data_IF_420897097565
#
_entry.id   IF_420897097565
#
_cell.length_a   1.000
_cell.length_b   1.000
_cell.length_c   1.000
_cell.angle_alpha   90.00
_cell.angle_beta   90.00
_cell.angle_gamma   90.00
#
_symmetry.space_group_name_H-M   'P 1'
#
loop_
_entity.id
_entity.type
_entity.pdbx_description
1 polymer ?
#
# COMPACT_ATOMS: atom_id res chain seq x y z
N UNK A 1 -15.82 -14.65 -21.72
CA UNK A 1 -17.02 -13.95 -20.73
C UNK A 1 -16.46 -12.64 -20.20
N UNK A 2 -17.59 -11.44 -20.52
CA UNK A 2 -16.82 -10.01 -20.95
C UNK A 2 -17.69 -9.49 -20.05
N UNK A 3 -17.27 -9.75 -18.90
CA UNK A 3 -18.28 -8.50 -18.33
C UNK A 3 -17.73 -7.05 -17.96
N UNK A 4 -18.53 -5.78 -18.95
CA UNK A 4 -18.46 -4.84 -18.94
C UNK A 4 -18.59 -3.63 -17.68
N UNK A 5 -18.91 -4.54 -16.81
CA UNK A 5 -18.84 -4.09 -15.29
C UNK A 5 -17.60 -3.21 -14.65
N UNK A 6 -18.25 -2.04 -13.90
CA UNK A 6 -17.53 -1.01 -13.28
C UNK A 6 -18.06 -1.26 -12.22
N UNK A 7 -17.00 -1.38 -10.97
CA UNK A 7 -17.05 -1.84 -9.54
C UNK A 7 -16.42 -0.72 -8.45
N UNK A 8 -17.21 -0.68 -7.48
CA UNK A 8 -16.79 -0.09 -6.22
C UNK A 8 -16.69 -0.74 -4.72
N UNK A 9 -15.47 -0.89 -4.68
CA UNK A 9 -15.44 -1.81 -3.68
C UNK A 9 -14.51 -1.21 -2.19
N UNK A 10 -15.18 -1.70 -1.05
CA UNK A 10 -14.57 -0.43 0.35
C UNK A 10 -13.44 -1.37 0.64
N UNK A 11 -13.21 -0.19 1.49
CA UNK A 11 -12.18 -0.52 2.15
C UNK A 11 -12.37 -1.14 3.58
N UNK A 12 -13.76 -1.07 4.18
CA UNK A 12 -14.18 -1.76 5.22
C UNK A 12 -14.67 -3.08 5.03
N UNK A 13 -15.01 -3.23 4.07
CA UNK A 13 -15.51 -4.64 3.97
C UNK A 13 -14.26 -5.89 3.65
N UNK A 14 -14.68 -6.70 4.66
CA UNK A 14 -13.81 -8.04 4.18
C UNK A 14 -14.10 -9.16 3.34
N UNK A 15 -12.91 -9.65 2.75
CA UNK A 15 -13.91 -10.29 1.35
C UNK A 15 -13.81 -11.96 2.10
N UNK A 16 -15.03 -12.42 1.77
CA UNK A 16 -15.38 -13.61 2.15
C UNK A 16 -14.47 -14.65 1.40
N UNK A 17 -14.42 -16.06 1.97
CA UNK A 17 -13.34 -17.15 1.54
C UNK A 17 -13.96 -18.02 0.22
N UNK A 18 -15.84 -17.73 -0.15
CA UNK A 18 -16.05 -18.07 -0.81
C UNK A 18 -16.01 -16.97 -2.11
N UNK A 19 -15.77 -16.01 -2.01
CA UNK A 19 -15.77 -14.92 -3.04
C UNK A 19 -14.84 -14.77 -3.78
N UNK A 20 -13.62 -15.46 -3.61
CA UNK A 20 -12.55 -15.46 -4.89
C UNK A 20 -11.84 -17.01 -4.55
N UNK A 21 -10.46 -17.14 -5.49
CA UNK A 21 -9.93 -18.41 -5.48
C UNK A 21 -8.80 -17.71 -4.59
N UNK A 22 -8.13 -18.96 -3.99
CA UNK A 22 -7.07 -18.66 -2.79
C UNK A 22 -6.80 -19.94 -2.04
N UNK A 23 -5.68 -20.10 -1.14
CA UNK A 23 -5.29 -21.02 -0.71
C UNK A 23 -5.66 -21.32 0.64
N UNK A 24 -5.64 -22.25 1.17
CA UNK A 24 -6.15 -22.40 2.70
C UNK A 24 -5.01 -22.12 3.09
N UNK A 25 -5.03 -21.38 4.30
CA UNK A 25 -3.82 -21.26 5.27
C UNK A 25 -3.25 -22.15 6.33
N UNK A 26 -4.12 -22.98 6.67
CA UNK A 26 -3.86 -24.59 7.17
C UNK A 26 -3.98 -24.78 8.52
N UNK A 27 -4.46 -23.72 9.05
CA UNK A 27 -4.88 -23.10 10.56
C UNK A 27 -5.91 -22.13 10.37
N UNK A 28 -6.98 -22.04 11.61
CA UNK A 28 -7.76 -21.00 11.78
C UNK A 28 -7.17 -19.87 13.14
N UNK A 29 -6.24 -18.58 12.77
CA UNK A 29 -5.35 -18.06 13.12
C UNK A 29 -6.53 -17.59 14.83
N UNK A 30 -7.68 -17.86 14.85
CA UNK A 30 -8.34 -17.41 16.26
C UNK A 30 -7.84 -18.55 17.02
N UNK A 31 -7.75 -19.46 16.49
CA UNK A 31 -7.36 -20.82 17.81
C UNK A 31 -6.28 -20.84 18.54
N UNK A 32 -5.28 -19.81 18.00
CA UNK A 32 -4.47 -19.39 18.73
C UNK A 32 -3.96 -18.37 19.07
N UNK A 33 -2.87 -18.54 20.16
CA UNK A 33 -2.74 -17.04 21.00
C UNK A 33 -1.37 -16.64 20.73
N UNK A 34 -1.15 -15.77 20.63
CA UNK A 34 0.47 -14.95 20.49
C UNK A 34 1.54 -15.86 20.92
N UNK A 35 2.19 -16.38 19.84
CA UNK A 35 3.40 -17.33 20.55
C UNK A 35 3.12 -18.87 20.24
N UNK A 36 1.74 -19.24 20.24
CA UNK A 36 1.89 -20.56 19.90
C UNK A 36 2.28 -21.14 18.82
N UNK A 37 2.22 -22.21 19.02
CA UNK A 37 3.09 -23.16 17.84
C UNK A 37 2.01 -23.43 16.96
N UNK A 38 2.04 -23.33 15.43
CA UNK A 38 0.76 -23.61 14.44
C UNK A 38 1.08 -24.78 13.96
N UNK A 39 -0.15 -25.52 13.40
CA UNK A 39 -0.21 -27.16 13.33
C UNK A 39 0.01 -26.73 11.85
N UNK A 40 1.39 -26.61 11.14
CA UNK A 40 2.21 -26.15 9.97
C UNK A 40 3.70 -26.56 9.85
N UNK A 41 4.12 -26.71 8.61
CA UNK A 41 5.33 -27.22 8.77
C UNK A 41 6.52 -25.90 8.80
N UNK A 42 6.86 -25.49 9.78
CA UNK A 42 7.37 -24.54 9.60
C UNK A 42 8.93 -24.47 8.55
N UNK A 43 9.54 -23.87 8.30
CA UNK A 43 10.82 -23.16 8.01
C UNK A 43 12.03 -23.24 9.31
N UNK A 44 12.86 -24.50 9.77
CA UNK A 44 13.90 -24.39 10.74
C UNK A 44 15.03 -23.67 10.86
N UNK A 45 15.74 -23.20 9.19
CA UNK A 45 16.59 -22.33 8.77
C UNK A 45 16.17 -20.95 9.19
N UNK A 46 14.96 -20.52 8.88
CA UNK A 46 14.62 -18.95 8.65
C UNK A 46 14.39 -19.12 10.42
N UNK A 47 13.77 -20.04 11.12
CA UNK A 47 13.64 -19.51 12.33
C UNK A 47 15.27 -19.48 13.02
N UNK A 48 15.84 -20.44 12.72
CA UNK A 48 16.97 -20.08 13.13
C UNK A 48 18.19 -19.02 12.99
N UNK A 49 17.92 -18.52 11.43
CA UNK A 49 18.19 -17.86 11.26
C UNK A 49 18.25 -16.33 12.50
N UNK A 50 16.85 -16.24 12.63
CA UNK A 50 15.85 -14.70 12.86
C UNK A 50 16.78 -15.28 14.34
N UNK A 51 16.73 -16.38 15.00
CA UNK A 51 17.16 -16.27 16.62
C UNK A 51 18.76 -16.01 16.46
N UNK A 52 19.49 -16.36 15.79
CA UNK A 52 20.90 -16.24 15.78
C UNK A 52 21.40 -14.68 15.30
N UNK A 53 20.28 -13.92 14.65
CA UNK A 53 20.74 -12.52 13.82
C UNK A 53 21.66 -11.85 14.78
N UNK A 54 21.96 -10.67 14.42
CA UNK A 54 22.31 -9.54 15.08
C UNK A 54 21.54 -8.38 14.27
N UNK A 55 21.56 -8.27 12.69
CA UNK A 55 20.46 -7.47 12.30
C UNK A 55 19.45 -7.99 11.31
N UNK A 56 18.19 -7.50 10.71
CA UNK A 56 17.64 -7.65 9.85
C UNK A 56 17.66 -6.63 8.73
N UNK A 57 18.32 -6.37 7.69
CA UNK A 57 18.31 -5.95 6.68
C UNK A 57 17.12 -5.74 5.50
N UNK A 58 16.57 -4.91 5.60
CA UNK A 58 15.84 -4.34 4.85
C UNK A 58 16.00 -3.80 3.38
N UNK A 59 15.95 -4.43 1.88
CA UNK A 59 17.01 -4.09 1.21
C UNK A 59 15.90 -4.07 0.24
N UNK A 60 15.38 -3.22 -0.99
CA UNK A 60 14.26 -2.50 -1.98
C UNK A 60 15.16 -1.69 -2.61
N UNK A 61 16.22 -1.90 -3.92
CA UNK A 61 16.87 -0.83 -4.87
C UNK A 61 16.07 -0.81 -5.84
N UNK A 62 14.71 -1.41 -6.00
CA UNK A 62 14.30 -0.75 -7.50
C UNK A 62 13.57 0.39 -6.90
N UNK A 63 13.44 1.17 -7.47
CA UNK A 63 12.51 2.38 -7.75
C UNK A 63 10.85 2.21 -7.51
N UNK A 64 10.71 0.84 -7.44
CA UNK A 64 9.20 0.50 -7.46
C UNK A 64 8.73 0.85 -5.66
N UNK A 65 8.21 1.95 -5.56
CA UNK A 65 7.28 2.88 -4.59
C UNK A 65 6.41 1.44 -4.03
N UNK A 66 5.42 1.04 -5.09
CA UNK A 66 4.22 1.20 -4.75
C UNK A 66 4.82 -0.99 -3.74
N UNK A 67 5.61 -1.85 -4.75
CA UNK A 67 5.85 -2.78 -4.53
C UNK A 67 6.79 -2.99 -2.89
N UNK A 68 7.30 -2.01 -2.54
CA UNK A 68 8.26 -1.92 -1.26
C UNK A 68 7.38 -0.88 -0.20
N UNK A 69 6.35 -0.48 -0.67
CA UNK A 69 5.46 -0.28 0.60
C UNK A 69 4.60 -1.41 0.88
N UNK A 70 4.06 -1.96 0.04
CA UNK A 70 3.03 -3.37 0.29
C UNK A 70 4.14 -4.23 0.82
N UNK A 71 5.09 -4.22 0.76
CA UNK A 71 5.78 -5.31 1.42
C UNK A 71 6.41 -5.13 2.52
N UNK A 72 5.62 -4.04 3.24
CA UNK A 72 6.02 -3.48 4.93
C UNK A 72 4.98 -4.36 5.41
N UNK A 73 4.36 -5.44 5.06
CA UNK A 73 3.56 -6.42 5.64
C UNK A 73 4.35 -7.61 5.82
N UNK A 74 5.17 -7.80 5.74
CA UNK A 74 6.41 -8.89 5.55
C UNK A 74 7.37 -8.38 6.46
N UNK A 75 7.77 -7.17 6.56
CA UNK A 75 9.21 -6.38 7.38
C UNK A 75 7.62 -6.62 9.33
N UNK A 76 6.67 -6.03 9.21
CA UNK A 76 6.48 -6.27 10.41
C UNK A 76 6.58 -7.75 11.00
N UNK A 77 5.63 -8.43 10.07
CA UNK A 77 6.05 -9.76 10.56
C UNK A 77 7.31 -9.98 11.26
N UNK A 78 8.39 -9.71 10.40
CA UNK A 78 9.71 -10.01 11.13
C UNK A 78 10.03 -8.97 12.21
N UNK A 79 9.34 -7.97 12.47
CA UNK A 79 9.42 -7.33 13.72
C UNK A 79 8.64 -7.73 14.53
N UNK A 80 6.87 -8.29 14.69
CA UNK A 80 6.63 -8.65 15.44
C UNK A 80 7.36 -9.85 16.09
N UNK A 81 8.23 -11.02 15.18
CA UNK A 81 8.59 -12.20 15.59
C UNK A 81 10.07 -11.83 16.64
N UNK A 82 11.04 -10.61 15.94
CA UNK A 82 11.81 -10.28 16.88
C UNK A 82 11.73 -9.98 18.40
N UNK A 83 9.98 -9.13 18.64
CA UNK A 83 9.84 -8.34 19.23
C UNK A 83 9.02 -9.71 20.45
N UNK A 84 8.41 -10.89 19.94
CA UNK A 84 8.24 -11.76 20.89
C UNK A 84 8.69 -12.55 21.36
N UNK A 85 9.51 -13.07 20.29
CA UNK A 85 10.72 -14.29 20.38
C UNK A 85 12.19 -13.71 21.03
N UNK A 86 12.20 -12.62 20.53
CA UNK A 86 13.81 -11.87 21.55
C UNK A 86 13.88 -10.56 22.16
N UNK A 87 12.77 -10.60 23.03
CA UNK A 87 12.86 -9.46 24.33
C UNK A 87 14.11 -8.87 24.27
N UNK A 88 14.96 -9.50 25.21
CA UNK A 88 16.40 -9.03 26.01
C UNK A 88 17.33 -9.22 24.57
N UNK A 89 17.55 -9.33 23.18
CA UNK A 89 18.48 -8.89 22.85
C UNK A 89 17.89 -8.94 21.45
N UNK A 90 17.16 -8.18 20.44
CA UNK A 90 16.64 -7.72 19.39
C UNK A 90 17.78 -7.41 18.40
N UNK A 91 17.21 -8.01 17.17
CA UNK A 91 18.28 -7.44 15.96
C UNK A 91 18.29 -5.79 15.80
N UNK A 92 19.24 -5.15 15.06
CA UNK A 92 19.21 -3.97 14.79
C UNK A 92 18.15 -4.10 13.20
N UNK A 93 17.03 -3.56 12.72
CA UNK A 93 16.53 -3.32 11.70
C UNK A 93 17.45 -1.95 10.55
N UNK A 94 17.60 -2.19 9.90
CA UNK A 94 18.60 -1.23 8.71
C UNK A 94 17.72 -1.53 7.46
N UNK A 95 17.59 -0.34 7.04
CA UNK A 95 16.51 0.03 5.98
C UNK A 95 17.67 0.38 5.35
N UNK A 96 18.00 -0.08 3.88
CA UNK A 96 18.93 0.14 2.82
C UNK A 96 18.21 0.51 1.56
N UNK A 97 18.53 1.20 0.72
CA UNK A 97 18.25 2.02 -0.19
C UNK A 97 17.35 3.59 -0.39
N UNK A 98 16.77 3.78 -1.54
CA UNK A 98 16.31 4.65 -1.74
C UNK A 98 15.33 5.25 -0.98
N UNK A 99 14.28 4.16 -0.77
CA UNK A 99 13.05 4.46 -0.01
C UNK A 99 13.57 4.39 2.08
N UNK A 100 14.43 4.40 2.42
CA UNK A 100 15.38 3.81 3.38
C UNK A 100 14.20 4.87 4.63
N UNK A 101 14.57 6.21 4.20
CA UNK A 101 13.90 7.02 5.28
C UNK A 101 12.62 6.88 5.07
N UNK A 102 11.57 6.65 4.16
CA UNK A 102 10.53 6.67 4.70
C UNK A 102 9.93 5.35 4.95
N UNK A 103 10.47 4.39 4.61
CA UNK A 103 10.77 3.01 5.37
C UNK A 103 10.45 3.28 6.84
N UNK A 104 11.43 3.89 7.25
CA UNK A 104 11.62 4.66 8.82
C UNK A 104 10.60 5.32 9.15
N UNK A 105 9.97 5.96 8.66
CA UNK A 105 8.25 6.41 9.10
C UNK A 105 7.23 5.61 8.84
N UNK A 106 7.15 4.44 8.75
CA UNK A 106 6.06 3.82 9.09
C UNK A 106 6.11 3.40 10.78
N UNK A 107 4.80 3.30 11.31
CA UNK A 107 4.38 3.77 12.88
C UNK A 107 5.25 2.53 13.79
N UNK A 108 5.09 1.53 13.08
CA UNK A 108 5.44 0.06 13.98
C UNK A 108 6.80 0.47 14.74
N UNK A 109 7.58 1.16 13.39
CA UNK A 109 9.32 1.61 14.34
C UNK A 109 9.21 2.35 14.89
N UNK A 110 8.09 3.34 15.05
CA UNK A 110 8.01 4.66 16.02
C UNK A 110 7.19 4.61 16.78
N UNK A 111 6.19 3.80 17.37
CA UNK A 111 5.37 3.82 18.56
C UNK A 111 6.15 3.52 19.93
N UNK A 112 6.44 4.04 20.72
CA UNK A 112 7.56 4.19 22.17
C UNK A 112 7.48 2.86 22.43
N UNK A 113 6.61 2.18 22.44
CA UNK A 113 6.67 0.95 23.10
C UNK A 113 7.32 -0.03 22.42
N UNK A 114 8.06 -0.13 21.54
CA UNK A 114 9.04 -0.77 20.38
C UNK A 114 9.83 -1.48 20.31
N UNK A 115 11.22 -0.75 21.32
CA UNK A 115 12.78 -1.06 21.47
C UNK A 115 13.08 -1.72 20.95
N UNK A 116 12.60 -1.45 19.56
CA UNK A 116 13.89 -2.45 18.56
C UNK A 116 14.64 -1.72 17.39
N UNK A 117 16.40 -1.45 17.74
CA UNK A 117 17.03 -0.36 17.05
C UNK A 117 16.68 -0.41 15.57
N UNK A 118 16.38 0.94 15.03
CA UNK A 118 16.10 0.47 13.54
C UNK A 118 17.06 2.02 13.14
N UNK A 119 17.92 1.70 11.92
CA UNK A 119 18.95 2.44 11.43
C UNK A 119 18.46 2.81 10.11
N UNK A 120 19.26 3.31 8.82
CA UNK A 120 19.43 3.35 7.63
C UNK A 120 20.48 3.91 7.51
N UNK A 121 21.07 3.31 6.29
CA UNK A 121 22.46 3.04 5.42
C UNK A 121 23.24 1.75 5.39
N UNK A 122 24.54 1.55 4.98
CA UNK A 122 25.17 0.77 4.38
C UNK A 122 24.66 -0.30 5.37
N UNK A 123 25.24 -1.47 5.40
CA UNK A 123 24.90 -2.90 6.04
C UNK A 123 26.16 -2.61 7.11
N UNK A 124 26.11 -2.85 8.59
CA UNK A 124 27.45 -3.02 9.38
C UNK A 124 28.51 -4.31 9.28
N UNK A 125 29.58 -4.25 9.47
CA UNK A 125 30.46 -5.19 9.23
C UNK A 125 31.10 -5.66 10.85
N UNK A 126 31.13 -6.93 10.97
CA UNK A 126 30.46 -8.11 10.64
C UNK A 126 29.02 -8.46 11.20
N UNK A 127 28.31 -8.72 10.72
CA UNK A 127 26.66 -9.25 11.32
C UNK A 127 26.24 -10.47 10.54
N UNK A 128 25.88 -11.34 11.61
CA UNK A 128 25.10 -12.11 11.40
C UNK A 128 23.54 -11.96 10.74
N UNK A 129 22.89 -12.21 9.76
CA UNK A 129 21.74 -11.15 9.03
C UNK A 129 20.84 -11.77 8.54
N UNK A 130 19.55 -11.31 8.42
CA UNK A 130 18.16 -12.24 7.52
C UNK A 130 18.27 -11.04 6.75
N UNK A 131 18.22 -11.11 5.58
CA UNK A 131 18.05 -9.94 4.35
C UNK A 131 16.37 -9.88 3.95
N UNK A 132 15.43 -9.07 3.80
CA UNK A 132 14.30 -9.21 2.99
C UNK A 132 14.12 -8.12 2.35
N UNK A 133 13.82 -8.28 1.07
CA UNK A 133 14.36 -7.61 0.10
C UNK A 133 13.50 -7.97 -1.70
N UNK A 134 13.33 -7.05 -2.78
CA UNK A 134 12.89 -8.02 -3.94
C UNK A 134 13.99 -8.90 -4.41
N UNK A 135 13.80 -9.68 -5.37
CA UNK A 135 14.59 -10.61 -5.82
C UNK A 135 15.83 -9.74 -6.35
N UNK A 136 15.81 -8.36 -6.77
CA UNK A 136 17.33 -7.30 -7.19
C UNK A 136 18.03 -7.64 -5.86
N UNK A 137 17.26 -7.14 -4.57
CA UNK A 137 17.87 -6.63 -3.41
C UNK A 137 18.04 -8.10 -2.51
N UNK A 138 17.41 -8.65 -2.71
CA UNK A 138 18.66 -10.05 -2.47
C UNK A 138 19.47 -10.70 -3.27
N UNK A 139 19.63 -10.66 -4.79
CA UNK A 139 20.89 -10.54 -5.71
C UNK A 139 22.23 -9.79 -4.88
N UNK A 140 21.60 -8.40 -4.66
CA UNK A 140 23.06 -7.59 -4.54
C UNK A 140 23.63 -7.89 -2.57
N UNK A 141 22.41 -8.43 -2.10
CA UNK A 141 22.52 -8.12 -0.80
C UNK A 141 23.96 -9.56 -0.61
N UNK A 142 23.82 -10.49 -1.93
CA UNK A 142 24.52 -11.60 -1.64
C UNK A 142 25.83 -11.69 -1.70
N UNK A 143 26.39 -9.90 -2.12
CA UNK A 143 27.80 -9.69 -2.23
C UNK A 143 28.02 -8.90 -0.73
N UNK A 144 27.31 -8.97 -0.18
CA UNK A 144 27.67 -7.94 1.10
C UNK A 144 28.43 -8.92 2.12
N UNK A 145 29.51 -8.42 3.39
CA UNK A 145 29.96 -9.14 3.84
C UNK A 145 29.25 -9.63 4.65
N UNK A 146 29.57 -11.09 5.39
CA UNK A 146 29.13 -11.73 6.47
C UNK A 146 28.38 -12.85 5.76
N UNK A 147 27.58 -13.71 7.10
CA UNK A 147 26.19 -14.66 6.57
C UNK A 147 24.83 -14.35 6.46
N UNK A 148 24.26 -14.41 5.40
CA UNK A 148 23.20 -14.30 5.50
C UNK A 148 22.09 -15.34 5.19
N UNK A 149 20.42 -14.95 5.63
CA UNK A 149 19.58 -16.18 4.94
C UNK A 149 18.63 -14.89 4.42
N UNK A 150 18.03 -15.38 2.82
CA UNK A 150 17.68 -14.22 2.07
C UNK A 150 16.22 -15.01 2.31
N UNK A 151 15.27 -13.73 2.21
CA UNK A 151 13.78 -13.76 2.31
C UNK A 151 13.45 -12.43 0.90
N UNK A 152 12.80 -13.73 -0.02
CA UNK A 152 12.86 -12.68 -1.31
C UNK A 152 10.83 -12.25 -1.53
N UNK A 153 10.52 -11.17 -0.95
CA UNK A 153 9.13 -10.56 -1.28
C UNK A 153 9.08 -11.14 -2.35
N UNK A 154 7.71 -11.79 -3.47
CA UNK A 154 7.57 -11.70 -4.74
C UNK A 154 6.08 -11.44 -4.88
N UNK A 155 5.42 -10.72 -5.40
CA UNK A 155 4.17 -10.12 -5.24
C UNK A 155 3.12 -10.88 -6.20
N UNK A 156 4.32 -11.38 -7.30
CA UNK A 156 3.42 -12.41 -8.36
C UNK A 156 3.17 -13.49 -7.74
N UNK A 157 3.85 -14.25 -6.69
CA UNK A 157 4.22 -15.41 -5.94
C UNK A 157 3.39 -15.70 -4.77
N UNK A 158 2.89 -14.68 -4.19
CA UNK A 158 2.24 -15.15 -3.06
C UNK A 158 0.78 -15.14 -3.37
N UNK A 159 0.18 -16.20 -2.66
CA UNK A 159 -1.28 -16.62 -3.05
C UNK A 159 -2.37 -15.57 -2.30
N UNK A 160 -3.76 -15.71 -2.76
CA UNK A 160 -4.27 -15.16 -1.49
C UNK A 160 -4.50 -16.18 -0.84
N UNK A 161 -4.56 -16.20 1.05
CA UNK A 161 -4.91 -17.09 1.86
C UNK A 161 -6.26 -17.02 2.09
N UNK A 162 -6.90 -18.06 2.86
CA UNK A 162 -7.93 -18.50 3.31
C UNK A 162 -8.18 -19.02 4.63
N UNK A 163 -9.01 -18.55 5.40
CA UNK A 163 -8.88 -18.75 7.35
C UNK A 163 -9.86 -17.98 7.96
N UNK A 164 -10.41 -19.13 8.51
CA UNK A 164 -11.74 -18.63 9.35
C UNK A 164 -13.24 -18.00 8.43
N UNK A 165 -12.96 -18.52 7.34
CA UNK A 165 -14.50 -18.04 6.32
C UNK A 165 -14.08 -16.79 5.78
N UNK A 166 -12.62 -16.26 6.29
CA UNK A 166 -11.93 -14.76 5.15
C UNK A 166 -11.31 -14.98 4.26
N UNK A 167 -10.89 -14.09 3.26
CA UNK A 167 -10.19 -14.62 2.35
C UNK A 167 -9.10 -12.83 2.83
N UNK A 168 -7.58 -13.55 2.71
CA UNK A 168 -6.87 -12.48 2.84
C UNK A 168 -6.15 -12.28 1.51
N UNK A 169 -6.76 -11.32 0.56
CA UNK A 169 -6.33 -10.66 -0.61
C UNK A 169 -5.20 -9.50 -1.01
N UNK A 170 -5.11 -8.98 0.51
CA UNK A 170 -4.14 -8.13 0.21
C UNK A 170 -3.19 -8.32 0.38
N UNK A 171 -2.04 -7.50 -0.58
CA UNK A 171 -0.59 -8.53 -0.48
C UNK A 171 0.16 -8.18 0.81
N UNK A 172 -0.38 -6.75 1.11
CA UNK A 172 0.24 -7.07 2.85
C UNK A 172 0.29 -8.08 4.32
N UNK A 173 -1.07 -8.36 3.48
CA UNK A 173 -1.36 -9.53 4.52
C UNK A 173 -0.92 -10.95 4.04
N UNK A 174 -0.70 -10.92 2.59
CA UNK A 174 -0.01 -12.29 2.16
C UNK A 174 0.86 -12.61 2.21
N UNK A 175 1.87 -11.79 2.77
CA UNK A 175 3.11 -11.70 3.08
C UNK A 175 3.23 -12.02 4.73
N UNK A 176 2.42 -11.31 5.30
CA UNK A 176 2.73 -10.84 6.76
C UNK A 176 2.28 -12.83 7.34
N UNK A 177 1.27 -13.22 6.72
CA UNK A 177 0.36 -14.85 7.09
C UNK A 177 1.25 -15.59 6.23
N UNK A 178 2.19 -15.49 5.12
CA UNK A 178 3.52 -16.16 4.74
C UNK A 178 4.91 -16.38 5.70
N UNK A 179 4.59 -15.51 6.28
CA UNK A 179 6.05 -15.50 7.48
C UNK A 179 5.62 -15.95 8.54
N UNK A 180 4.46 -15.52 8.50
CA UNK A 180 3.88 -16.43 9.73
C UNK A 180 3.67 -18.08 9.43
N UNK A 181 3.63 -18.16 9.03
CA UNK A 181 3.21 -20.38 8.38
C UNK A 181 4.88 -20.73 8.27
N UNK A 182 5.43 -19.40 7.59
CA UNK A 182 7.19 -20.21 7.28
C UNK A 182 7.86 -20.19 9.10
N UNK A 183 7.27 -19.62 9.66
CA UNK A 183 8.20 -19.20 11.22
C UNK A 183 7.43 -20.68 11.99
N UNK A 184 5.87 -21.07 11.37
CA UNK A 184 5.13 -22.00 12.13
C UNK A 184 4.86 -21.67 13.63
N UNK A 185 4.59 -20.64 14.22
CA UNK A 185 4.26 -19.75 15.23
C UNK A 185 3.76 -18.66 15.00
N UNK A 186 2.55 -18.35 16.18
CA UNK A 186 1.10 -17.58 15.56
C UNK A 186 1.76 -15.52 16.27
N UNK A 187 1.89 -15.10 15.10
CA UNK A 187 2.40 -13.75 15.51
C UNK A 187 1.57 -12.69 16.13
N UNK A 188 1.89 -11.36 16.75
CA UNK A 188 1.12 -10.85 17.47
C UNK A 188 0.05 -9.69 16.30
N UNK A 189 0.37 -9.61 15.53
CA UNK A 189 -0.38 -8.73 14.62
C UNK A 189 -1.62 -9.48 14.23
N UNK A 190 -2.69 -8.01 13.90
CA UNK A 190 -4.08 -8.58 13.58
C UNK A 190 -4.16 -7.74 11.65
N UNK A 191 -5.01 -8.48 11.09
CA UNK A 191 -5.54 -7.29 9.84
C UNK A 191 -6.15 -6.00 10.37
N UNK A 192 -5.68 -4.86 9.59
CA UNK A 192 -5.09 -4.70 8.24
C UNK A 192 -3.33 -5.07 8.77
N UNK A 193 -2.89 -5.86 8.16
CA UNK A 193 -0.65 -5.68 8.54
C UNK A 193 -0.14 -4.71 7.75
N UNK A 194 -0.89 -4.08 6.92
CA UNK A 194 -0.31 -2.35 6.42
C UNK A 194 -0.33 -2.04 7.52
N UNK A 195 1.38 -1.01 7.79
CA UNK A 195 1.52 0.08 8.94
C UNK A 195 0.97 1.24 8.22
N UNK A 196 0.62 2.32 9.30
CA UNK A 196 0.38 3.17 8.92
C UNK A 196 1.78 4.13 8.31
N UNK A 197 2.06 5.19 7.91
CA UNK A 197 3.51 5.96 7.42
C UNK A 197 3.17 7.14 8.35
N UNK A 198 3.27 7.81 9.13
CA UNK A 198 3.56 9.49 10.04
C UNK A 198 4.89 10.15 9.75
N UNK A 199 4.63 11.14 9.44
CA UNK A 199 6.06 12.19 9.52
C UNK A 199 5.36 13.74 9.96
N UNK A 200 5.99 14.37 10.68
CA UNK A 200 5.54 14.99 11.63
C UNK A 200 4.64 16.80 10.63
N UNK A 201 5.41 16.91 9.72
CA UNK A 201 5.62 17.88 9.18
C UNK A 201 6.64 18.07 8.15
N UNK A 202 6.03 18.51 6.49
CA UNK A 202 7.21 18.88 5.57
C UNK A 202 6.84 20.35 5.26
N UNK A 203 7.55 21.01 4.41
CA UNK A 203 7.90 22.39 3.55
C UNK A 203 6.76 22.52 3.20
N UNK A 204 5.94 21.68 2.14
CA UNK A 204 5.32 21.55 1.43
C UNK A 204 4.14 21.91 1.91
N UNK A 205 3.58 20.77 3.19
CA UNK A 205 2.20 20.80 3.82
C UNK A 205 2.20 21.94 4.62
N UNK A 206 3.29 22.84 5.24
CA UNK A 206 3.29 24.19 5.89
C UNK A 206 2.62 25.17 5.20
N UNK A 207 3.23 24.87 3.18
CA UNK A 207 3.00 25.85 2.47
C UNK A 207 1.79 25.90 2.48
N UNK A 208 1.29 24.76 2.12
CA UNK A 208 -0.60 24.48 1.50
C UNK A 208 -1.31 25.04 2.75
N UNK A 209 -0.99 24.78 3.91
CA UNK A 209 -1.79 24.84 5.50
C UNK A 209 -2.16 26.55 5.14
N UNK A 210 -0.73 27.17 4.98
CA UNK A 210 -0.70 28.65 5.12
C UNK A 210 -1.51 29.69 4.17
N UNK A 211 -2.08 28.90 3.00
CA UNK A 211 -2.61 29.18 2.12
C UNK A 211 -4.51 28.49 2.19
N UNK A 212 -4.41 27.96 3.37
CA UNK A 212 -5.90 27.39 3.58
C UNK A 212 -6.54 26.60 2.58
N UNK A 213 -5.09 25.82 1.99
CA UNK A 213 -5.51 25.01 0.80
C UNK A 213 -5.59 23.02 1.28
N UNK A 214 -5.19 22.89 2.99
CA UNK A 214 -5.85 21.64 2.79
C UNK A 214 -6.54 21.72 3.74
N UNK A 215 -7.38 20.01 3.95
CA UNK A 215 -8.39 20.46 4.73
C UNK A 215 -9.36 19.28 4.39
N UNK A 216 -10.84 19.18 4.78
CA UNK A 216 -11.45 18.07 4.50
C UNK A 216 -12.18 18.23 2.75
N UNK A 217 -12.42 19.56 2.30
CA UNK A 217 -12.82 19.83 0.82
C UNK A 217 -11.02 19.75 0.21
N UNK A 218 -10.19 19.11 0.31
CA UNK A 218 -9.21 19.15 -0.28
C UNK A 218 -8.77 17.76 -0.90
N UNK A 219 -8.96 16.99 -2.13
CA UNK A 219 -8.87 16.48 -3.09
C UNK A 219 -7.28 16.23 -3.55
N UNK A 220 -6.76 15.03 -2.95
CA UNK A 220 -5.16 15.17 -4.04
C UNK A 220 -5.41 14.23 -5.00
N UNK A 221 -5.16 14.30 -6.18
CA UNK A 221 -5.24 13.67 -7.33
C UNK A 221 -3.94 13.02 -8.08
N UNK A 222 -3.74 11.44 -7.77
CA UNK A 222 -2.49 11.13 -8.21
C UNK A 222 -2.25 10.72 -9.53
N UNK A 223 -1.59 11.65 -10.58
CA UNK A 223 -1.50 11.71 -11.84
C UNK A 223 -0.10 10.30 -11.99
N UNK A 224 0.71 10.61 -11.27
CA UNK A 224 1.73 9.75 -11.34
C UNK A 224 1.67 8.23 -11.56
N UNK A 225 2.02 7.56 -12.71
CA UNK A 225 2.44 6.31 -12.99
C UNK A 225 3.21 5.76 -13.75
N UNK A 226 4.05 4.70 -13.34
CA UNK A 226 5.07 3.68 -14.19
C UNK A 226 4.56 3.62 -15.24
N UNK A 227 3.24 3.84 -15.84
CA UNK A 227 2.64 2.77 -17.50
C UNK A 227 1.86 3.76 -17.97
N UNK A 228 1.77 5.01 -18.38
CA UNK A 228 0.94 5.95 -18.68
C UNK A 228 -0.05 5.38 -19.27
N UNK A 229 -0.10 4.77 -21.18
CA UNK A 229 -0.47 4.39 -22.11
C UNK A 229 -1.52 3.13 -21.65
N UNK A 230 -1.70 2.52 -20.23
CA UNK A 230 -2.31 1.71 -19.72
C UNK A 230 -3.12 1.92 -18.40
N UNK A 231 -2.28 2.77 -17.42
CA UNK A 231 -3.03 3.26 -16.38
C UNK A 231 -3.42 4.44 -15.91
N UNK A 232 -3.56 5.95 -16.61
CA UNK A 232 -3.45 7.08 -16.55
C UNK A 232 -4.70 7.42 -17.09
N UNK A 233 -5.65 7.92 -15.31
CA UNK A 233 -6.95 8.01 -15.86
C UNK A 233 -6.98 9.81 -16.07
N UNK A 234 -5.67 10.45 -16.20
CA UNK A 234 -5.35 11.72 -16.34
C UNK A 234 -5.68 13.19 -15.70
N UNK A 235 -5.19 14.18 -15.55
CA UNK A 235 -5.60 15.32 -14.66
C UNK A 235 -6.61 15.69 -15.18
N UNK A 236 -7.62 15.72 -16.60
CA UNK A 236 -8.44 16.14 -16.67
C UNK A 236 -9.66 15.63 -16.52
N UNK A 237 -9.54 14.62 -16.26
CA UNK A 237 -10.82 13.21 -15.42
C UNK A 237 -11.29 13.55 -14.22
N UNK A 238 -10.00 13.86 -13.49
CA UNK A 238 -10.02 14.36 -12.25
C UNK A 238 -10.42 15.39 -12.02
N UNK A 239 -9.78 16.45 -12.74
CA UNK A 239 -10.88 17.15 -12.45
C UNK A 239 -12.61 17.75 -12.69
N UNK A 240 -12.91 17.04 -14.14
CA UNK A 240 -13.87 16.58 -13.87
C UNK A 240 -15.17 15.90 -12.82
N UNK A 241 -13.86 14.84 -12.37
CA UNK A 241 -14.52 14.37 -10.96
C UNK A 241 -14.38 15.45 -9.47
N UNK A 242 -13.67 17.05 -9.39
CA UNK A 242 -14.10 17.30 -8.38
C UNK A 242 -14.91 18.49 -8.76
N UNK A 243 -15.42 18.89 -10.24
CA UNK A 243 -16.57 19.63 -10.96
C UNK A 243 -18.13 18.70 -10.22
N UNK A 244 -17.75 17.20 -10.50
CA UNK A 244 -19.19 16.97 -10.41
C UNK A 244 -19.16 16.29 -8.97
N UNK A 245 -18.68 16.37 -8.36
CA UNK A 245 -18.71 16.44 -6.68
C UNK A 245 -19.07 18.21 -5.89
N UNK A 246 -18.71 19.18 -6.51
CA UNK A 246 -18.77 20.14 -6.32
C UNK A 246 -20.46 20.67 -6.75
N UNK A 247 -20.96 20.24 -7.99
CA UNK A 247 -21.92 20.37 -8.61
C UNK A 247 -23.29 19.99 -7.98
N UNK A 248 -22.71 18.37 -7.47
CA UNK A 248 -24.05 17.15 -6.70
C UNK A 248 -23.98 17.61 -5.07
N UNK A 249 -23.06 18.07 -4.29
CA UNK A 249 -22.80 18.42 -2.88
C UNK A 249 -23.22 20.36 -2.55
N UNK A 250 -23.03 21.10 -4.08
CA UNK A 250 -22.85 22.56 -3.16
C UNK A 250 -21.53 22.94 -2.77
N UNK A 251 -20.54 21.83 -2.72
CA UNK A 251 -19.64 22.25 -1.86
C UNK A 251 -18.41 23.29 -3.11
N UNK A 252 -17.72 23.62 -2.55
CA UNK A 252 -15.95 23.70 -3.12
C UNK A 252 -15.09 22.77 -2.55
N UNK A 253 -14.39 22.69 -3.98
CA UNK A 253 -13.04 21.89 -3.11
C UNK A 253 -11.85 22.29 -3.69
N UNK A 254 -10.62 22.07 -2.85
CA UNK A 254 -9.10 22.30 -3.61
C UNK A 254 -8.60 21.01 -4.26
N UNK A 255 -8.08 21.04 -5.80
CA UNK A 255 -7.73 19.98 -6.22
C UNK A 255 -6.36 19.90 -6.48
N UNK A 256 -5.41 19.24 -5.40
CA UNK A 256 -3.79 19.20 -5.89
C UNK A 256 -3.69 18.49 -6.87
N UNK A 257 -2.73 18.39 -7.81
CA UNK A 257 -2.71 17.47 -8.88
C UNK A 257 -1.22 17.05 -8.40
N UNK A 258 -0.81 15.46 -8.16
CA UNK A 258 0.54 15.04 -7.80
C UNK A 258 0.79 14.11 -8.97
N UNK A 259 1.88 14.65 -9.86
CA UNK A 259 2.70 14.15 -10.82
C UNK A 259 3.36 13.73 -11.06
N UNK A 260 4.00 12.83 -12.14
CA UNK A 260 4.98 12.44 -12.53
C UNK A 260 6.34 13.93 -12.37
N UNK A 261 7.66 13.27 -12.79
CA UNK A 261 8.90 13.93 -12.70
C UNK A 261 8.74 14.75 -14.21
N UNK A 262 8.15 14.71 -14.92
CA UNK A 262 8.27 14.66 -16.60
C UNK A 262 6.73 15.19 -16.80
N UNK A 263 5.90 15.76 -16.20
CA UNK A 263 4.39 16.35 -16.87
C UNK A 263 4.12 17.63 -16.33
N UNK A 264 3.86 18.69 -17.18
CA UNK A 264 3.55 20.23 -17.39
C UNK A 264 2.55 19.95 -16.36
N UNK A 265 2.41 21.01 -15.39
CA UNK A 265 1.57 20.68 -14.40
C UNK A 265 0.16 22.25 -15.40
N UNK A 266 -1.08 21.56 -14.84
CA UNK A 266 -2.28 22.66 -15.46
C UNK A 266 -1.95 23.86 -14.22
N UNK A 267 -1.36 24.92 -14.80
CA UNK A 267 -2.05 26.61 -14.44
C UNK A 267 -3.88 26.68 -14.85
N UNK A 268 -4.77 26.35 -13.88
CA UNK A 268 -5.60 27.45 -13.86
C UNK A 268 -7.16 27.34 -12.91
N UNK A 269 -7.09 28.12 -12.47
CA UNK A 269 -8.57 28.21 -11.75
C UNK A 269 -9.99 28.16 -12.59
N UNK A 270 -10.56 27.22 -11.89
CA UNK A 270 -11.91 26.39 -12.50
C UNK A 270 -12.79 28.40 -12.91
N UNK A 271 -13.21 28.13 -14.34
CA UNK A 271 -13.76 29.46 -14.48
C UNK A 271 -15.12 30.24 -14.16
N UNK A 272 -16.24 29.20 -13.34
CA UNK A 272 -17.00 29.12 -12.22
C UNK A 272 -16.41 30.00 -10.58
N UNK A 273 -15.04 29.85 -10.00
CA UNK A 273 -14.70 29.87 -8.87
C UNK A 273 -15.36 29.01 -8.07
N UNK A 274 -15.58 27.68 -8.14
CA UNK A 274 -16.12 26.76 -7.03
C UNK A 274 -14.99 25.66 -7.31
N UNK A 275 -13.73 25.85 -7.70
CA UNK A 275 -12.60 25.30 -7.36
C UNK A 275 -11.48 25.55 -7.91
N UNK A 276 -10.42 25.28 -7.25
CA UNK A 276 -8.77 25.95 -7.23
C UNK A 276 -8.18 24.81 -7.63
N UNK A 277 -7.09 25.19 -8.58
CA UNK A 277 -6.48 23.87 -8.74
C UNK A 277 -5.08 24.30 -8.60
N UNK A 278 -3.90 23.65 -7.78
CA UNK A 278 -2.47 23.34 -7.59
C UNK A 278 -1.96 22.18 -8.01
N UNK A 279 -1.37 22.19 -9.14
CA UNK A 279 0.10 21.33 -9.33
C UNK A 279 0.86 21.38 -8.33
N UNK A 280 1.27 20.03 -7.68
CA UNK A 280 2.65 19.76 -7.26
C UNK A 280 4.00 19.02 -7.49
N UNK A 281 3.61 18.90 -9.45
CA UNK A 281 4.50 17.94 -9.82
C UNK A 281 4.75 16.72 -9.23
N UNK A 282 6.48 16.48 -9.22
CA UNK A 282 7.20 15.78 -8.57
C UNK A 282 7.91 15.85 -7.39
N UNK A 283 6.34 16.22 -6.61
CA UNK A 283 7.25 16.36 -5.01
C UNK A 283 7.48 15.78 -4.64
N UNK A 284 8.53 15.83 -3.41
CA UNK A 284 9.57 14.58 -3.03
C UNK A 284 8.34 13.62 -1.99
N UNK A 285 8.66 12.53 -1.99
CA UNK A 285 8.24 11.39 -1.46
C UNK A 285 7.68 11.70 0.24
N UNK A 286 8.75 12.39 1.26
CA UNK A 286 8.68 12.72 1.98
C UNK A 286 7.65 13.77 2.79
N UNK A 287 7.56 14.81 1.50
CA UNK A 287 6.88 15.94 1.70
C UNK A 287 5.12 15.75 1.12
N UNK A 288 5.43 14.49 0.47
CA UNK A 288 3.93 14.11 0.37
C UNK A 288 3.06 13.82 1.54
N UNK A 289 3.79 12.94 2.64
CA UNK A 289 3.10 12.28 3.53
C UNK A 289 2.24 13.09 4.14
N UNK A 290 3.02 14.13 4.69
CA UNK A 290 2.30 15.04 5.44
C UNK A 290 1.06 15.89 4.94
N UNK A 291 1.35 16.16 3.29
CA UNK A 291 -0.37 16.51 2.77
C UNK A 291 -0.97 15.58 2.29
N UNK A 292 -0.69 14.52 1.92
CA UNK A 292 -1.55 13.35 1.74
C UNK A 292 -2.34 12.65 3.12
N UNK A 293 -1.95 12.86 4.35
CA UNK A 293 -2.66 13.01 5.26
C UNK A 293 -3.35 14.19 5.88
N UNK A 294 -3.49 14.98 5.45
CA UNK A 294 -4.54 16.37 5.64
C UNK A 294 -5.36 16.63 4.54
N UNK A 295 -5.41 15.60 3.62
CA UNK A 295 -6.51 16.26 2.57
C UNK A 295 -7.63 15.10 2.81
N UNK A 296 -8.98 15.07 2.64
CA UNK A 296 -10.28 14.80 3.27
C UNK A 296 -10.22 13.55 2.17
N UNK A 297 -9.91 13.97 0.71
CA UNK A 297 -9.80 12.37 0.13
C UNK A 297 -8.71 12.50 -1.28
N UNK A 298 -8.23 11.41 -1.46
CA UNK A 298 -7.10 11.04 -2.22
C UNK A 298 -7.84 10.16 -3.18
N UNK A 299 -7.62 10.52 -4.86
CA UNK A 299 -7.85 10.34 -6.20
C UNK A 299 -6.25 9.57 -6.57
N UNK A 300 -6.55 8.06 -7.35
CA UNK A 300 -5.22 7.67 -7.84
C UNK A 300 -5.08 6.57 -8.50
N UNK A 301 -4.44 6.22 -9.59
CA UNK A 301 -4.18 5.15 -10.19
C UNK A 301 -3.58 4.11 -9.19
N UNK A 302 -3.74 2.96 -9.64
CA UNK A 302 -2.85 2.14 -8.93
C UNK A 302 -1.33 2.20 -9.42
N UNK A 303 -0.59 2.62 -8.20
CA UNK A 303 0.43 3.28 -8.16
C UNK A 303 0.97 3.35 -6.22
N UNK A 304 2.49 3.40 -6.61
CA UNK A 304 2.94 3.39 -5.58
C UNK A 304 2.62 5.16 -4.23
N UNK A 305 2.37 5.93 -5.54
CA UNK A 305 2.08 6.97 -4.64
C UNK A 305 0.72 7.02 -3.79
N UNK A 306 -0.60 6.39 -4.72
CA UNK A 306 -2.00 5.98 -4.53
C UNK A 306 -1.30 5.11 -2.74
N UNK A 307 -0.35 4.08 -2.86
CA UNK A 307 -0.63 3.59 -1.74
C UNK A 307 -0.06 4.23 -0.56
N UNK A 308 1.19 5.10 -0.46
CA UNK A 308 1.63 6.08 0.23
C UNK A 308 0.38 6.69 0.83
N UNK A 309 -0.65 7.44 0.09
CA UNK A 309 -1.35 8.24 0.85
C UNK A 309 -2.66 7.42 1.46
N UNK A 310 -3.17 6.01 1.09
CA UNK A 310 -3.23 5.73 1.72
C UNK A 310 -2.89 5.05 3.49
N UNK A 311 -1.72 5.12 3.21
CA UNK A 311 -0.43 4.85 4.71
C UNK A 311 -0.67 6.08 5.47
N UNK A 312 -0.55 7.62 4.89
CA UNK A 312 0.07 8.46 5.49
C UNK A 312 -1.04 8.89 7.18
N UNK A 313 -0.67 9.30 7.92
CA UNK A 313 -1.03 9.72 8.75
C UNK A 313 -1.21 11.09 9.34
N UNK A 314 -2.34 11.61 9.81
CA UNK A 314 -2.00 12.71 10.58
C UNK A 314 -0.96 13.16 11.94
N UNK A 315 -1.22 11.63 12.69
CA UNK A 315 -0.43 11.77 14.20
C UNK A 315 -0.04 10.19 14.19
N UNK A 316 0.56 9.44 15.12
CA UNK A 316 1.00 8.36 15.30
C UNK A 316 -0.38 7.30 15.98
N UNK A 317 -1.16 8.30 16.74
CA UNK A 317 -2.64 7.91 16.71
C UNK A 317 -3.75 7.79 15.97
N UNK A 318 -3.69 7.90 14.58
CA UNK A 318 -4.65 7.80 13.66
C UNK A 318 -4.46 8.99 12.87
N UNK A 319 -6.00 8.98 12.08
CA UNK A 319 -6.37 9.98 11.15
C UNK A 319 -5.56 9.80 9.74
N UNK A 320 -6.24 9.38 8.78
CA UNK A 320 -5.60 9.42 7.77
C UNK A 320 -6.88 10.09 6.36
N UNK A 321 -6.68 10.06 5.28
CA UNK A 321 -7.32 10.52 4.26
C UNK A 321 -8.09 9.19 3.63
N UNK A 322 -9.58 9.29 3.04
CA UNK A 322 -10.44 8.55 2.35
C UNK A 322 -9.28 8.08 1.17
N UNK A 323 -9.02 6.83 0.57
CA UNK A 323 -8.35 7.22 -0.46
C UNK A 323 -9.11 5.92 -1.54
N UNK A 324 -9.57 6.54 -2.90
CA UNK A 324 -9.96 5.26 -4.05
C UNK A 324 -8.84 5.31 -4.92
N UNK A 325 -8.10 4.34 -4.98
CA UNK A 325 -7.39 3.29 -6.51
C UNK A 325 -8.10 3.32 -7.37
N UNK A 326 -8.03 3.57 -8.76
CA UNK A 326 -8.48 2.96 -9.86
C UNK A 326 -7.63 1.83 -10.21
N UNK A 327 -8.51 0.72 -10.52
CA UNK A 327 -7.89 -0.26 -11.21
C UNK A 327 -8.39 -0.92 -12.52
N UNK A 328 -7.46 -0.79 -13.50
CA UNK A 328 -7.96 -1.60 -14.76
C UNK A 328 -7.54 -2.81 -15.24
N UNK A 329 -6.21 -3.26 -15.04
CA UNK A 329 -5.49 -4.45 -15.39
C UNK A 329 -5.22 -5.44 -14.22
N UNK A 330 -4.82 -4.77 -12.72
CA UNK A 330 -4.56 -5.43 -11.53
C UNK A 330 -6.00 -5.89 -11.13
N UNK A 331 -5.57 -7.31 -10.10
CA UNK A 331 -6.51 -7.06 -8.99
C UNK A 331 -6.43 -6.14 -8.21
N UNK A 332 -7.82 -5.88 -7.52
CA UNK A 332 -7.86 -4.54 -7.31
C UNK A 332 -7.25 -4.80 -5.97
N UNK A 333 -7.82 -6.02 -5.09
CA UNK A 333 -7.84 -6.59 -3.49
C UNK A 333 -6.30 -6.71 -3.75
N UNK A 334 -5.48 -7.62 -4.40
CA UNK A 334 -3.94 -7.49 -4.26
C UNK A 334 -3.33 -6.53 -4.18
N UNK A 335 -3.45 -5.43 -4.89
CA UNK A 335 -2.32 -4.56 -5.11
C UNK A 335 -3.13 -3.31 -3.81
N UNK A 336 -3.96 -3.77 -3.58
CA UNK A 336 -4.29 -2.42 -2.21
C UNK A 336 -3.68 -2.41 -0.68
N UNK A 337 -3.76 -1.68 -0.05
CA UNK A 337 -3.12 -1.78 1.28
C UNK A 337 -3.98 -2.73 2.45
N UNK A 338 -5.08 -2.99 2.12
CA UNK A 338 -5.85 -3.47 2.86
C UNK A 338 -6.16 -2.67 4.03
N UNK A 339 -5.85 -1.67 4.06
CA UNK A 339 -6.46 -0.20 5.18
C UNK A 339 -7.79 -0.04 5.02
N UNK A 340 -8.75 0.49 5.91
CA UNK A 340 -10.01 0.51 5.85
C UNK A 340 -10.49 1.83 5.16
N UNK A 341 -9.64 2.78 4.77
CA UNK A 341 -9.39 4.13 4.35
C UNK A 341 -8.93 3.63 2.85
N UNK A 342 -8.83 2.97 2.50
CA UNK A 342 -8.53 2.69 1.05
C UNK A 342 -9.27 1.37 0.51
N UNK A 343 -10.11 2.32 -0.96
CA UNK A 343 -11.28 1.27 -1.39
C UNK A 343 -10.77 1.52 -2.93
N UNK A 344 -11.76 0.54 -3.76
CA UNK A 344 -11.28 0.41 -5.00
C UNK A 344 -12.30 1.01 -6.00
N UNK A 345 -12.14 1.16 -7.64
CA UNK A 345 -12.71 1.51 -8.06
C UNK A 345 -12.11 0.55 -9.17
N UNK A 346 -12.83 -0.80 -9.90
CA UNK A 346 -11.82 -1.97 -10.77
C UNK A 346 -13.33 -1.68 -11.88
N UNK A 347 -12.13 -1.73 -12.84
CA UNK A 347 -12.94 -2.40 -14.28
C UNK A 347 -13.44 -3.87 -14.02
N UNK A 348 -13.69 -4.51 -14.99
CA UNK A 348 -14.59 -5.68 -15.06
C UNK A 348 -13.10 -6.94 -15.08
N UNK A 349 -11.76 -6.11 -16.08
CA UNK A 349 -11.00 -7.39 -15.72
C UNK A 349 -10.28 -7.07 -14.60
N UNK A 350 -10.21 -6.02 -13.71
CA UNK A 350 -9.25 -5.94 -12.93
C UNK A 350 -10.71 -7.27 -11.61
N UNK A 351 -11.68 -7.17 -11.79
CA UNK A 351 -12.25 -8.20 -11.11
C UNK A 351 -12.31 -9.43 -10.85
N UNK A 352 -12.21 -9.91 -12.26
CA UNK A 352 -11.67 -11.02 -13.19
C UNK A 352 -10.53 -11.31 -12.38
N UNK A 353 -9.38 -10.82 -12.61
CA UNK A 353 -8.09 -10.50 -11.44
C UNK A 353 -8.41 -11.06 -10.53
N UNK A 354 -8.59 -10.48 -9.53
CA UNK A 354 -9.45 -10.65 -8.40
C UNK A 354 -10.21 -11.92 -7.43
N UNK A 355 -11.09 -12.68 -8.98
CA UNK A 355 -12.03 -13.35 -8.31
C UNK A 355 -11.07 -14.59 -8.65
N UNK A 356 -10.00 -14.77 -9.61
CA UNK A 356 -9.02 -16.00 -10.01
C UNK A 356 -7.83 -15.84 -9.11
N UNK A 357 -7.64 -15.24 -8.53
CA UNK A 357 -6.10 -14.93 -7.87
C UNK A 357 -5.48 -14.68 -8.88
N UNK A 358 -5.75 -13.92 -9.83
CA UNK A 358 -4.36 -13.73 -11.17
C UNK A 358 -3.26 -12.73 -11.46
N UNK A 359 -2.58 -12.82 -11.96
CA UNK A 359 -1.72 -12.03 -12.48
C UNK A 359 -1.05 -11.88 -13.83
N UNK A 360 -1.35 -10.15 -14.33
CA UNK A 360 -1.26 -10.53 -15.98
C UNK A 360 0.12 -10.65 -16.25
N UNK A 361 1.02 -10.37 -14.89
CA UNK A 361 2.77 -10.67 -15.47
C UNK A 361 2.58 -12.05 -15.33
N UNK A 362 2.46 -12.65 -14.27
CA UNK A 362 2.80 -14.15 -13.86
C UNK A 362 2.26 -14.96 -14.91
N UNK A 363 1.02 -15.04 -14.73
CA UNK A 363 -0.05 -15.80 -15.82
C UNK A 363 0.15 -15.33 -17.27
N UNK A 364 0.50 -14.49 -17.71
CA UNK A 364 1.01 -13.91 -19.25
C UNK A 364 -0.30 -13.72 -19.60
N UNK A 365 -1.25 -12.98 -19.19
CA UNK A 365 -2.57 -12.73 -19.61
C UNK A 365 -2.51 -11.62 -20.38
N UNK A 366 -2.87 -11.45 -22.10
CA UNK A 366 -3.01 -10.22 -22.28
C UNK A 366 -4.00 -9.83 -22.19
N UNK A 367 -3.77 -8.29 -21.41
CA UNK A 367 -4.86 -7.17 -21.41
C UNK A 367 -5.60 -6.63 -22.25
N UNK A 368 -4.71 -6.66 -23.52
CA UNK A 368 -5.50 -6.01 -24.75
C UNK A 368 -6.60 -7.25 -25.71
N UNK A 369 -6.23 -8.23 -25.27
CA UNK A 369 -7.92 -8.70 -25.59
C UNK A 369 -9.27 -8.84 -24.85
N UNK A 370 -9.04 -7.97 -23.78
CA UNK A 370 -9.83 -7.84 -23.26
C UNK A 370 -10.64 -6.17 -23.08
N UNK A 371 -9.38 -5.37 -24.34
CA UNK A 371 -10.49 -4.04 -25.14
C UNK A 371 -10.87 -2.88 -23.83
N UNK A 372 -11.80 -2.64 -23.90
CA UNK A 372 -12.53 -1.75 -22.63
C UNK A 372 -12.41 -2.54 -21.50
N UNK A 373 -12.75 -3.71 -21.20
CA UNK A 373 -12.81 -4.20 -19.67
C UNK A 373 -11.35 -4.17 -18.83
N UNK A 374 -9.85 -4.10 -19.45
CA UNK A 374 -8.80 -3.63 -18.83
C UNK A 374 -8.02 -2.44 -18.86
N UNK A 375 -9.06 -1.35 -19.43
CA UNK A 375 -9.22 -0.10 -20.11
C UNK A 375 -9.75 1.32 -18.92
N UNK A 376 -8.92 2.21 -18.10
CA UNK A 376 -9.17 3.38 -17.54
C UNK A 376 -10.41 3.82 -18.23
N UNK A 377 -10.37 4.10 -19.62
CA UNK A 377 -10.64 5.13 -20.02
C UNK A 377 -12.60 4.52 -19.84
N UNK A 378 -12.97 3.43 -19.69
CA UNK A 378 -14.01 3.06 -19.54
C UNK A 378 -14.88 3.90 -18.20
N UNK A 379 -14.14 4.15 -16.91
CA UNK A 379 -14.19 4.46 -15.65
C UNK A 379 -14.77 5.71 -15.87
N UNK A 380 -16.08 6.37 -15.90
CA UNK A 380 -16.43 7.71 -16.13
C UNK A 380 -16.25 8.72 -15.01
N UNK A 381 -15.66 9.86 -15.09
CA UNK A 381 -15.94 11.13 -13.83
C UNK A 381 -16.96 10.65 -12.63
N UNK A 382 -18.23 10.21 -13.64
CA UNK A 382 -19.33 10.16 -12.40
C UNK A 382 -19.59 8.69 -11.50
N UNK A 383 -19.21 7.92 -12.06
CA UNK A 383 -18.99 6.52 -11.38
C UNK A 383 -17.96 6.73 -10.43
N UNK A 384 -16.93 7.45 -10.42
CA UNK A 384 -16.11 7.82 -9.48
C UNK A 384 -16.18 8.88 -8.29
N UNK A 385 -17.14 10.21 -9.02
CA UNK A 385 -17.89 10.75 -7.98
C UNK A 385 -18.88 9.90 -7.06
N UNK A 386 -19.80 9.19 -7.80
CA UNK A 386 -20.74 8.52 -6.87
C UNK A 386 -20.16 7.42 -5.84
N UNK A 387 -18.69 7.12 -6.46
CA UNK A 387 -17.97 6.10 -5.55
C UNK A 387 -17.86 6.85 -4.14
N UNK A 388 -16.99 7.91 -4.43
CA UNK A 388 -16.63 9.17 -3.31
C UNK A 388 -17.60 9.48 -2.22
N UNK A 389 -19.12 9.64 -3.24
CA UNK A 389 -20.14 10.32 -2.08
C UNK A 389 -20.41 8.61 -1.42
N UNK A 390 -20.30 7.71 -2.02
CA UNK A 390 -20.40 6.27 -1.19
C UNK A 390 -19.69 6.54 0.09
N UNK A 391 -18.54 6.65 0.18
CA UNK A 391 -17.61 6.48 1.10
C UNK A 391 -17.64 7.23 1.71
N UNK A 392 -17.66 9.02 1.65
CA UNK A 392 -18.17 10.31 2.61
C UNK A 392 -19.26 10.30 2.87
N UNK A 393 -20.63 9.95 2.33
CA UNK A 393 -21.55 9.79 3.35
C UNK A 393 -22.20 8.77 4.15
N UNK A 394 -21.08 7.94 4.00
CA UNK A 394 -21.27 7.12 4.84
C UNK A 394 -20.28 7.12 6.36
N UNK A 395 -19.65 8.34 5.92
CA UNK A 395 -19.10 8.96 7.29
C UNK A 395 -19.83 10.29 8.40
N UNK A 396 -20.41 10.46 7.44
CA UNK A 396 -21.87 11.31 8.24
C UNK A 396 -23.35 10.44 8.75
N UNK A 397 -23.63 9.64 8.73
CA UNK A 397 -24.02 8.87 9.83
C UNK A 397 -23.46 7.82 10.47
#
# INVERSE_FOLDING_TARGET
>A
MTGTGLFFHSGREPFRADSLCGRPLGYDRDMFDPGARLPVHGDPHLSRALAGCDEVAVHFPTPKLGDTLLALGAVRALWDWARMCRPCRRPVFRLVGPQARLLAAAIFFRSEAGGVPVTTGAPATPARRVVIGDAEGVVQARGWPGTGTYLVVDPTRTPCWLAGGIAHPYLPDRYYLAIERHLAVRLPGEPPFQPGVWLPSGRLAVALKEREVLGLDTIAAVTATSWPARKDYTANRYLRVAEELSARTGRRFHLLLVGGQDQPGPGRLSSDGRMEVADLGAAPRDELVPVFARCGLVLGNDTGLTHLAAMSRKRLSGGAPEVIGLYARHSHSKWRTGLPNHHAVATGFSELMHREDRCPVRDQIDDCAYGAAADLDTVGPEFVADAVLRTVLELAR
#
